data_IF_323946023991
#
_entry.id   IF_323946023991
#
_cell.length_a   1.000
_cell.length_b   1.000
_cell.length_c   1.000
_cell.angle_alpha   90.00
_cell.angle_beta   90.00
_cell.angle_gamma   90.00
#
_symmetry.space_group_name_H-M   'P 1'
#
loop_
_entity.id
_entity.type
_entity.pdbx_description
1 polymer ?
#
# COMPACT_ATOMS: atom_id res chain seq x y z
N UNK A 1 2.09 -10.71 14.14
CA UNK A 1 0.84 -9.83 14.44
C UNK A 1 -0.03 -10.01 12.77
N UNK A 2 -1.41 -10.34 12.69
CA UNK A 2 -2.11 -10.52 11.57
C UNK A 2 -3.11 -10.05 11.27
N UNK A 3 -3.56 -8.37 10.68
CA UNK A 3 -4.49 -7.77 10.19
C UNK A 3 -5.17 -8.37 8.74
N UNK A 4 -6.30 -8.58 8.77
CA UNK A 4 -6.97 -8.30 7.40
C UNK A 4 -7.45 -6.76 7.18
N UNK A 5 -7.62 -6.36 6.32
CA UNK A 5 -8.34 -5.34 5.67
C UNK A 5 -8.82 -5.83 4.41
N UNK A 6 -10.25 -5.42 4.85
CA UNK A 6 -11.47 -5.70 4.00
C UNK A 6 -12.02 -4.59 3.40
N UNK A 7 -12.23 -4.14 1.71
CA UNK A 7 -13.16 -3.04 1.35
C UNK A 7 -14.57 -4.13 1.40
N UNK A 8 -15.24 -2.92 2.41
CA UNK A 8 -16.41 -2.40 2.66
C UNK A 8 -17.21 -1.83 1.86
N UNK A 9 -16.96 -0.75 0.84
CA UNK A 9 -17.56 0.13 0.24
C UNK A 9 -16.46 0.65 -0.76
N UNK A 10 -17.51 1.03 -1.69
CA UNK A 10 -16.40 1.61 -2.77
C UNK A 10 -17.92 2.30 -4.23
N UNK A 11 -17.52 3.61 -3.54
CA UNK A 11 -18.61 4.36 -4.44
C UNK A 11 -17.88 5.24 -5.78
N UNK A 12 -18.45 6.19 -6.14
CA UNK A 12 -18.31 6.52 -8.02
C UNK A 12 -16.83 7.67 -6.86
N UNK A 13 -16.53 8.27 -5.55
CA UNK A 13 -15.80 9.54 -5.08
C UNK A 13 -15.27 8.70 -3.91
N UNK A 14 -15.28 7.50 -2.95
CA UNK A 14 -15.61 7.19 -1.79
C UNK A 14 -15.07 5.74 -1.94
N UNK A 15 -14.26 5.26 -0.58
CA UNK A 15 -14.04 3.67 -0.68
C UNK A 15 -13.97 3.91 0.82
N UNK A 16 -14.18 2.71 1.49
CA UNK A 16 -13.96 2.19 2.79
C UNK A 16 -13.73 0.90 3.24
N UNK A 17 -12.98 0.57 4.43
CA UNK A 17 -12.13 -0.73 4.79
C UNK A 17 -12.51 -0.55 6.30
N UNK A 18 -12.80 -2.19 6.58
CA UNK A 18 -12.93 -2.32 7.88
C UNK A 18 -11.63 -3.40 8.35
N UNK A 19 -10.61 -2.87 9.33
CA UNK A 19 -9.46 -3.48 9.86
C UNK A 19 -9.76 -4.45 10.90
N UNK A 20 -9.34 -5.76 10.66
CA UNK A 20 -10.07 -6.75 11.37
C UNK A 20 -8.45 -7.49 11.89
N UNK A 21 -8.66 -7.68 13.16
CA UNK A 21 -7.61 -8.67 14.05
C UNK A 21 -8.35 -9.52 14.83
N UNK A 22 -8.10 -10.63 14.74
CA UNK A 22 -8.47 -12.37 15.04
C UNK A 22 -10.09 -12.16 14.98
N UNK A 23 -10.58 -11.94 13.98
CA UNK A 23 -12.01 -10.95 13.24
C UNK A 23 -12.80 -10.18 14.17
N UNK A 24 -12.07 -9.51 14.84
CA UNK A 24 -12.23 -8.37 15.40
C UNK A 24 -12.37 -7.27 15.09
N UNK A 25 -12.97 -6.11 15.17
CA UNK A 25 -12.32 -4.51 14.13
C UNK A 25 -11.77 -3.64 15.16
N UNK A 26 -10.95 -3.77 14.25
CA UNK A 26 -10.34 -2.86 15.44
C UNK A 26 -9.73 -1.68 14.61
N UNK A 27 -9.86 -1.44 13.69
CA UNK A 27 -9.85 -0.23 12.94
C UNK A 27 -10.81 0.33 11.49
N UNK A 28 -10.15 1.21 10.50
CA UNK A 28 -11.04 1.41 9.17
C UNK A 28 -10.42 2.23 8.66
N UNK A 29 -10.20 1.89 7.05
CA UNK A 29 -9.62 2.91 6.17
C UNK A 29 -10.57 3.99 5.39
N UNK A 30 -10.84 5.09 5.31
CA UNK A 30 -11.81 6.00 4.94
C UNK A 30 -10.90 6.68 3.65
N UNK A 31 -11.46 6.75 2.18
CA UNK A 31 -10.69 7.65 1.22
C UNK A 31 -11.88 8.37 0.64
N UNK A 32 -11.55 9.34 0.23
CA UNK A 32 -12.13 10.55 -0.19
C UNK A 32 -11.70 11.52 -1.41
N UNK A 33 -12.09 10.82 -2.55
CA UNK A 33 -11.58 11.41 -4.02
C UNK A 33 -12.61 12.67 -4.31
N UNK A 34 -11.98 13.34 -5.52
CA UNK A 34 -12.42 14.33 -6.47
C UNK A 34 -12.98 14.20 -7.37
N UNK A 35 -13.92 14.91 -7.53
CA UNK A 35 -14.34 15.03 -9.28
C UNK A 35 -13.57 15.62 -10.28
N UNK A 36 -12.96 14.90 -11.24
CA UNK A 36 -12.38 15.32 -12.27
C UNK A 36 -10.69 15.68 -11.75
N UNK A 37 -10.74 15.02 -10.59
CA UNK A 37 -8.80 14.79 -9.93
C UNK A 37 -8.45 13.18 -9.61
N UNK A 38 -7.10 12.85 -9.46
CA UNK A 38 -7.00 11.69 -8.85
C UNK A 38 -6.12 12.03 -7.76
N UNK A 39 -6.67 13.10 -6.86
CA UNK A 39 -6.25 13.24 -5.73
C UNK A 39 -7.25 12.67 -4.82
N UNK A 40 -6.68 11.88 -3.75
CA UNK A 40 -7.91 11.79 -2.28
C UNK A 40 -7.16 11.78 -1.43
N UNK A 41 -8.31 12.42 -0.14
CA UNK A 41 -8.04 12.78 1.29
C UNK A 41 -7.97 11.27 1.66
N UNK A 42 -7.31 10.80 2.67
CA UNK A 42 -7.04 9.21 3.49
C UNK A 42 -7.13 9.51 4.49
N UNK A 43 -8.13 8.72 5.58
CA UNK A 43 -7.94 8.70 7.11
C UNK A 43 -7.64 6.90 7.13
N UNK A 44 -6.93 6.72 7.96
CA UNK A 44 -6.59 5.52 8.59
C UNK A 44 -6.59 5.40 9.60
N UNK A 45 -7.55 4.82 10.60
CA UNK A 45 -7.89 4.60 11.91
C UNK A 45 -7.34 3.18 12.52
N UNK A 46 -6.84 2.93 13.33
CA UNK A 46 -5.89 2.00 13.79
C UNK A 46 -5.73 1.89 14.63
N UNK A 47 -6.35 0.86 15.95
CA UNK A 47 -6.05 0.11 17.41
C UNK A 47 -5.78 2.63 18.07
N UNK A 48 -7.16 2.99 17.63
CA UNK A 48 -7.13 4.17 18.32
C UNK A 48 -6.63 5.30 17.48
N UNK A 49 -5.36 5.35 16.87
CA UNK A 49 -4.22 5.90 16.16
C UNK A 49 -4.84 6.30 14.82
N UNK A 50 -5.05 7.73 14.70
CA UNK A 50 -5.95 8.53 13.39
C UNK A 50 -4.33 8.77 12.49
N UNK A 51 -4.18 8.59 11.11
CA UNK A 51 -3.36 8.64 10.63
C UNK A 51 -3.83 9.38 9.50
N UNK A 52 -3.51 10.64 8.58
CA UNK A 52 -4.49 11.22 7.72
C UNK A 52 -3.37 11.22 7.02
N UNK A 53 -3.69 10.72 5.11
CA UNK A 53 -2.89 11.20 4.08
C UNK A 53 -3.62 11.92 3.35
N UNK A 54 -2.58 13.26 2.80
CA UNK A 54 -3.00 13.97 1.75
C UNK A 54 -2.44 14.32 0.74
N UNK A 55 -2.64 14.59 -1.05
CA UNK A 55 -1.66 14.33 -1.58
C UNK A 55 -0.99 15.55 -1.61
N UNK A 56 0.51 15.24 -1.95
CA UNK A 56 1.44 16.39 -1.59
C UNK A 56 2.33 17.03 -2.98
N UNK A 57 1.85 16.46 -4.39
CA UNK A 57 2.57 16.57 -5.44
C UNK A 57 1.42 17.81 -6.14
N UNK A 58 2.18 18.52 -6.98
CA UNK A 58 1.84 19.58 -7.82
C UNK A 58 1.51 18.88 -9.00
N UNK A 59 0.53 19.83 -10.88
CA UNK A 59 0.73 18.54 -11.74
C UNK A 59 1.81 18.17 -12.14
N UNK A 60 3.01 18.29 -11.99
CA UNK A 60 4.27 18.24 -12.49
C UNK A 60 5.42 17.21 -11.39
N UNK A 61 4.49 16.48 -10.17
CA UNK A 61 5.08 16.17 -9.38
C UNK A 61 6.10 14.87 -9.24
N UNK A 62 6.30 14.15 -10.28
CA UNK A 62 7.48 13.82 -10.58
C UNK A 62 9.19 14.49 -10.07
N UNK A 63 9.66 14.17 -9.45
CA UNK A 63 11.20 15.04 -8.77
C UNK A 63 12.33 13.83 -8.54
N UNK A 64 13.57 14.09 -9.64
CA UNK A 64 14.24 13.62 -9.89
C UNK A 64 15.27 13.32 -8.21
N UNK A 65 14.80 12.24 -7.97
CA UNK A 65 15.54 12.20 -6.36
C UNK A 65 17.35 12.05 -6.63
N UNK A 66 17.55 11.51 -7.83
CA UNK A 66 19.09 11.18 -7.79
C UNK A 66 19.30 10.46 -9.14
N UNK A 67 19.94 10.49 -9.71
CA UNK A 67 20.57 10.15 -11.10
C UNK A 67 20.10 8.57 -11.22
N UNK A 68 19.18 8.73 -12.17
CA UNK A 68 18.27 7.61 -12.60
C UNK A 68 16.75 7.16 -11.90
N UNK A 69 16.87 7.97 -10.51
CA UNK A 69 15.54 7.89 -9.77
C UNK A 69 14.72 8.87 -9.81
N UNK A 70 13.03 8.65 -9.92
CA UNK A 70 12.18 9.93 -10.22
C UNK A 70 11.40 9.11 -9.02
N UNK A 71 10.34 10.14 -8.19
CA UNK A 71 9.35 9.80 -7.02
C UNK A 71 8.34 10.48 -7.99
N UNK A 72 7.25 9.62 -7.75
CA UNK A 72 5.75 10.49 -7.92
C UNK A 72 5.06 9.79 -7.21
N UNK A 73 3.34 10.36 -7.21
CA UNK A 73 2.26 10.41 -6.39
C UNK A 73 2.77 10.23 -4.75
N UNK A 74 3.62 11.55 -4.10
CA UNK A 74 3.75 11.80 -3.18
C UNK A 74 2.52 12.18 -2.63
N UNK A 75 2.14 11.23 -1.19
CA UNK A 75 1.40 12.14 -0.35
C UNK A 75 1.94 12.55 1.51
N UNK A 76 1.68 13.61 1.86
CA UNK A 76 2.01 13.96 3.03
C UNK A 76 1.11 12.87 4.40
N UNK A 77 1.82 12.65 5.04
CA UNK A 77 1.89 11.76 6.37
C UNK A 77 1.38 12.13 7.82
N UNK A 78 0.56 12.70 8.10
CA UNK A 78 0.00 12.99 9.61
C UNK A 78 -0.72 12.56 10.72
N UNK A 79 -0.28 12.55 11.87
CA UNK A 79 -1.50 12.26 12.75
C UNK A 79 -1.89 13.23 13.72
N UNK A 80 -2.81 13.08 15.24
CA UNK A 80 -3.07 14.20 16.16
C UNK A 80 -1.91 15.30 16.45
N UNK A 81 -0.64 14.70 16.66
CA UNK A 81 0.16 15.50 17.00
C UNK A 81 1.00 16.01 16.30
N UNK A 82 0.13 16.13 14.81
CA UNK A 82 1.18 16.64 13.47
C UNK A 82 2.24 16.75 12.97
N UNK A 83 2.60 15.60 14.17
CA UNK A 83 4.30 14.98 13.34
C UNK A 83 3.91 14.04 11.99
N UNK A 84 4.62 13.91 10.99
CA UNK A 84 4.33 13.74 9.57
C UNK A 84 5.78 13.00 9.41
N UNK A 85 5.19 12.70 7.80
CA UNK A 85 5.96 12.25 6.65
C UNK A 85 5.63 12.04 5.89
N UNK A 86 6.04 11.31 4.58
CA UNK A 86 5.66 11.21 3.33
C UNK A 86 5.78 9.58 3.15
N UNK A 87 4.81 9.29 2.01
CA UNK A 87 5.37 8.39 1.38
C UNK A 87 4.83 8.32 -0.45
N UNK A 88 5.62 7.97 -1.27
CA UNK A 88 5.60 7.86 -2.75
C UNK A 88 5.98 7.08 -3.60
N UNK A 89 5.87 6.75 -4.39
CA UNK A 89 6.47 5.55 -5.66
C UNK A 89 7.89 6.09 -5.54
N UNK A 90 8.69 5.18 -5.91
CA UNK A 90 9.95 5.43 -6.55
C UNK A 90 10.17 4.59 -7.79
N UNK A 91 11.10 5.25 -8.93
CA UNK A 91 10.73 4.33 -10.01
C UNK A 91 12.42 4.81 -10.39
N UNK A 92 13.11 3.17 -10.39
CA UNK A 92 14.69 3.24 -10.78
C UNK A 92 14.52 2.58 -11.77
N UNK A 93 15.18 3.15 -12.65
CA UNK A 93 15.61 2.46 -14.48
C UNK A 93 17.22 2.04 -14.47
N UNK A 94 16.95 1.15 -13.99
CA UNK A 94 18.06 0.12 -14.03
C UNK A 94 19.10 0.19 -15.36
N UNK A 95 18.00 -0.39 -16.33
CA UNK A 95 19.03 -0.01 -18.15
C UNK A 95 17.93 0.75 -18.85
N UNK A 96 18.12 0.58 -20.02
CA UNK A 96 17.33 1.32 -21.01
C UNK A 96 15.80 1.37 -21.24
N UNK A 97 15.14 0.48 -21.17
CA UNK A 97 13.84 -0.48 -20.85
C UNK A 97 13.72 -1.07 -20.36
N UNK A 98 14.48 -1.08 -18.93
CA UNK A 98 14.30 -1.81 -17.16
C UNK A 98 13.73 -0.37 -16.54
N UNK A 99 12.41 -0.46 -15.97
CA UNK A 99 12.14 0.52 -14.86
C UNK A 99 11.89 -0.61 -13.35
N UNK A 100 12.28 -0.38 -12.43
CA UNK A 100 11.91 -0.97 -11.14
C UNK A 100 11.27 0.13 -10.28
N UNK A 101 10.19 -0.22 -9.71
CA UNK A 101 8.89 0.63 -8.93
C UNK A 101 9.12 -0.26 -7.63
N UNK A 102 9.32 1.06 -6.97
CA UNK A 102 9.29 0.22 -5.08
C UNK A 102 8.28 1.29 -4.57
N UNK A 103 8.40 1.26 -2.74
CA UNK A 103 7.54 2.65 -1.81
C UNK A 103 8.59 3.01 -1.51
N UNK A 104 8.75 3.99 -0.90
CA UNK A 104 9.52 4.81 -0.07
C UNK A 104 8.80 5.48 1.06
N UNK A 105 8.45 5.22 2.58
CA UNK A 105 7.77 6.20 3.44
C UNK A 105 8.88 6.78 4.58
N UNK A 106 8.65 7.81 4.63
CA UNK A 106 9.06 8.59 5.96
C UNK A 106 8.19 8.93 7.37
N UNK A 107 8.03 8.28 7.92
CA UNK A 107 7.16 8.60 9.33
C UNK A 107 7.61 8.61 10.83
N UNK A 108 7.70 9.75 11.54
CA UNK A 108 8.00 10.18 12.57
C UNK A 108 9.56 9.76 12.48
N UNK A 109 10.46 10.13 11.64
CA UNK A 109 11.93 10.19 11.64
C UNK A 109 12.67 8.24 11.29
N UNK A 110 10.76 7.49 10.79
CA UNK A 110 11.73 6.16 10.46
C UNK A 110 11.55 6.19 9.07
N UNK A 111 12.40 5.02 8.52
CA UNK A 111 12.14 4.96 6.84
C UNK A 111 11.83 3.46 6.85
N UNK A 112 10.74 3.61 5.69
CA UNK A 112 10.18 2.24 5.00
C UNK A 112 10.17 1.85 3.85
N UNK A 113 11.05 1.12 3.75
CA UNK A 113 10.57 0.68 1.64
C UNK A 113 9.85 -0.56 1.83
N UNK A 114 9.22 -0.64 0.31
CA UNK A 114 7.67 -1.43 0.15
C UNK A 114 8.48 -2.48 -1.01
N UNK A 115 8.62 -3.10 -0.87
CA UNK A 115 9.08 -4.07 -2.54
C UNK A 115 7.77 -4.98 -2.90
N UNK A 116 7.31 -4.57 -4.58
CA UNK A 116 6.26 -5.77 -4.87
C UNK A 116 6.87 -6.75 -5.92
N UNK A 117 6.34 -8.06 -5.40
CA UNK A 117 6.35 -9.23 -6.10
C UNK A 117 5.13 -9.98 -6.90
N UNK A 118 4.82 -9.90 -7.73
CA UNK A 118 3.60 -10.97 -8.47
C UNK A 118 4.28 -12.29 -8.62
N UNK A 119 3.17 -13.29 -7.55
CA UNK A 119 3.44 -14.61 -7.83
C UNK A 119 2.22 -15.12 -9.13
N UNK A 120 2.65 -16.13 -9.92
CA UNK A 120 1.44 -16.57 -10.56
C UNK A 120 0.36 -17.29 -9.88
N UNK A 121 -0.67 -16.93 -10.05
CA UNK A 121 -1.71 -17.37 -10.07
C UNK A 121 -2.55 -17.09 -8.24
N UNK A 122 -1.25 -16.58 -7.78
CA UNK A 122 -1.19 -16.20 -6.01
C UNK A 122 -1.75 -15.02 -6.11
N UNK A 123 -1.54 -13.78 -6.68
CA UNK A 123 -1.80 -12.43 -6.51
C UNK A 123 -0.13 -11.61 -6.24
N UNK A 124 -0.51 -10.68 -5.48
CA UNK A 124 0.92 -9.67 -4.95
C UNK A 124 1.47 -10.27 -3.65
N UNK A 125 2.66 -10.17 -3.67
CA UNK A 125 3.25 -9.87 -1.84
C UNK A 125 3.96 -8.69 -1.92
N UNK A 126 4.23 -7.94 -1.06
CA UNK A 126 4.91 -6.64 -0.54
C UNK A 126 5.45 -6.41 0.49
N UNK A 127 6.48 -6.82 0.46
CA UNK A 127 7.45 -7.17 1.36
C UNK A 127 8.16 -5.67 2.01
N UNK A 128 7.51 -5.48 3.08
CA UNK A 128 7.97 -3.98 4.00
C UNK A 128 9.02 -4.05 4.99
N UNK A 129 9.86 -3.07 4.83
CA UNK A 129 11.54 -3.37 5.52
C UNK A 129 11.59 -2.09 5.83
N UNK A 130 12.41 -2.33 7.19
CA UNK A 130 12.18 -0.83 7.75
C UNK A 130 13.83 -0.72 8.10
N UNK A 131 14.65 0.32 7.85
CA UNK A 131 16.06 0.26 8.25
C UNK A 131 16.99 -1.03 7.32
N UNK A 132 16.31 -1.59 6.58
CA UNK A 132 17.14 -2.61 5.53
C UNK A 132 16.61 -3.57 6.26
N UNK A 133 15.91 -3.58 7.72
CA UNK A 133 15.39 -5.08 7.79
C UNK A 133 14.09 -5.55 7.70
N UNK A 134 13.44 -6.80 7.20
CA UNK A 134 12.10 -7.14 6.66
C UNK A 134 11.06 -6.89 8.34
N UNK A 135 10.22 -6.29 8.15
CA UNK A 135 9.54 -6.02 9.36
C UNK A 135 7.97 -6.40 8.91
N UNK A 136 7.49 -6.71 7.88
CA UNK A 136 6.26 -7.36 7.70
C UNK A 136 6.14 -7.77 6.16
N UNK A 137 5.39 -8.13 5.75
CA UNK A 137 4.63 -8.70 4.09
C UNK A 137 3.01 -8.53 4.80
N UNK A 138 3.18 -8.28 3.12
CA UNK A 138 1.34 -7.74 2.76
C UNK A 138 0.95 -8.55 1.60
N UNK A 139 -0.07 -9.65 1.74
CA UNK A 139 -0.17 -10.15 0.78
C UNK A 139 -1.97 -9.66 0.29
N UNK A 140 -1.47 -9.31 -1.18
CA UNK A 140 -2.63 -9.18 -2.27
C UNK A 140 -3.03 -10.39 -2.83
N UNK A 141 -4.98 -10.85 -2.73
CA UNK A 141 -5.10 -12.04 -3.35
C UNK A 141 -5.39 -12.04 -4.96
N UNK A 142 -5.01 -12.52 -5.66
CA UNK A 142 -5.03 -12.83 -7.19
C UNK A 142 -6.40 -12.96 -7.91
N UNK A 143 -7.66 -13.01 -6.44
CA UNK A 143 -8.70 -12.91 -6.94
C UNK A 143 -9.69 -11.76 -6.34
N UNK A 144 -10.24 -10.78 -7.72
CA UNK A 144 -11.27 -9.71 -6.64
C UNK A 144 -12.53 -9.33 -6.77
N UNK A 145 -13.39 -9.77 -6.00
CA UNK A 145 -14.68 -9.83 -6.03
C UNK A 145 -15.19 -8.75 -5.78
N UNK A 146 -16.24 -8.13 -7.02
CA UNK A 146 -17.29 -7.07 -7.30
C UNK A 146 -16.40 -6.03 -6.86
N UNK A 147 -15.03 -5.96 -7.76
CA UNK A 147 -14.45 -4.93 -7.87
C UNK A 147 -14.16 -4.21 -6.33
N UNK A 148 -14.10 -5.41 -5.51
CA UNK A 148 -13.50 -4.90 -3.54
C UNK A 148 -12.45 -5.60 -3.47
N UNK A 149 -11.13 -4.44 -3.01
CA UNK A 149 -9.97 -5.58 -3.02
C UNK A 149 -9.62 -5.51 -1.39
N UNK A 150 -9.15 -6.61 -0.95
CA UNK A 150 -8.75 -7.28 0.45
C UNK A 150 -7.06 -7.12 0.68
N UNK A 151 -6.36 -7.21 1.37
CA UNK A 151 -5.02 -7.30 2.01
C UNK A 151 -4.96 -7.97 3.25
N UNK A 152 -3.87 -8.98 3.55
CA UNK A 152 -4.02 -9.40 4.96
C UNK A 152 -2.38 -8.95 5.03
N UNK A 153 -2.18 -8.55 6.21
CA UNK A 153 -0.90 -8.08 6.77
C UNK A 153 -0.41 -9.25 7.53
N UNK A 154 1.27 -9.27 7.54
CA UNK A 154 1.90 -10.17 8.42
C UNK A 154 2.80 -9.05 8.99
N UNK A 155 2.94 -8.70 10.09
CA UNK A 155 3.63 -8.14 10.87
C UNK A 155 4.23 -8.26 12.03
N UNK A 156 5.93 -7.71 12.53
CA UNK A 156 6.21 -8.22 13.64
C UNK A 156 5.80 -7.97 15.03
N UNK A 157 4.89 -6.65 14.61
CA UNK A 157 4.48 -5.87 15.99
C UNK A 157 3.57 -5.34 15.50
N UNK A 158 2.63 -4.55 16.81
CA UNK A 158 1.61 -3.76 16.24
C UNK A 158 2.06 -2.32 15.76
N UNK A 159 3.05 -2.27 15.82
CA UNK A 159 3.13 -0.13 15.22
C UNK A 159 4.29 -0.57 13.89
N UNK A 160 4.10 -2.24 13.52
CA UNK A 160 4.52 -2.60 12.18
C UNK A 160 3.32 -2.10 11.13
N UNK A 161 2.44 -2.89 11.95
CA UNK A 161 0.94 -3.51 11.34
C UNK A 161 0.51 -1.91 11.05
N UNK A 162 0.21 -1.01 11.89
CA UNK A 162 -0.49 0.19 11.85
C UNK A 162 -0.02 0.94 10.49
N UNK A 163 1.56 0.87 10.31
CA UNK A 163 2.36 1.62 9.03
C UNK A 163 2.05 0.92 7.92
N UNK A 164 1.52 -0.69 7.98
CA UNK A 164 1.41 -1.59 6.72
C UNK A 164 0.17 -1.19 6.70
N UNK A 165 -0.77 -0.87 7.50
CA UNK A 165 -2.26 -0.25 6.83
C UNK A 165 -2.37 1.24 5.99
N UNK A 166 -1.46 1.90 6.65
CA UNK A 166 -0.98 3.40 5.54
C UNK A 166 -0.55 3.02 3.79
N UNK A 167 0.46 2.16 4.48
CA UNK A 167 0.65 1.26 2.65
C UNK A 167 -0.05 0.82 2.18
N UNK A 168 -1.04 0.25 3.05
CA UNK A 168 -2.24 -0.54 2.08
C UNK A 168 -2.89 0.50 1.60
N UNK A 169 -3.01 1.41 2.61
CA UNK A 169 -4.40 2.74 1.71
C UNK A 169 -3.83 3.38 0.70
N UNK A 170 -2.02 3.62 0.53
CA UNK A 170 -1.44 4.57 -0.23
C UNK A 170 -1.43 3.71 -1.89
N UNK A 171 -1.45 1.97 -1.62
CA UNK A 171 -1.38 0.78 -3.02
C UNK A 171 -2.63 1.23 -3.42
N UNK A 172 -4.01 1.12 -2.38
CA UNK A 172 -5.19 1.06 -2.84
C UNK A 172 -5.14 2.45 -4.15
N UNK A 173 -4.74 3.65 -3.75
CA UNK A 173 -5.32 5.23 -4.19
C UNK A 173 -4.52 4.63 -5.51
N UNK A 174 -2.94 4.42 -5.63
CA UNK A 174 -2.36 4.02 -6.69
C UNK A 174 -2.76 3.48 -7.55
N UNK A 175 -3.26 2.19 -7.18
CA UNK A 175 -3.60 1.01 -7.79
C UNK A 175 -5.06 0.97 -8.50
N UNK A 176 -5.52 1.48 -7.90
CA UNK A 176 -7.33 0.55 -7.49
C UNK A 176 -8.30 1.34 -7.25
N UNK A 177 -7.95 2.46 -7.13
CA UNK A 177 -9.01 4.29 -6.95
C UNK A 177 -8.76 4.70 -8.08
N UNK A 178 -10.06 4.59 -8.83
CA UNK A 178 -10.58 5.44 -10.17
C UNK A 178 -11.97 6.23 -9.80
N UNK A 179 -11.48 7.69 -9.26
CA UNK A 179 -12.80 8.42 -9.50
C UNK A 179 -14.20 8.42 -10.31
N UNK A 180 -14.88 8.22 -10.21
CA UNK A 180 -16.22 7.65 -10.89
C UNK A 180 -16.44 6.09 -11.24
N UNK A 181 -15.72 5.18 -10.41
CA UNK A 181 -16.26 3.79 -10.16
C UNK A 181 -16.77 3.37 -9.40
N UNK A 182 -17.72 2.23 -8.87
CA UNK A 182 -18.27 1.96 -8.19
C UNK A 182 -18.50 0.46 -8.27
N UNK A 183 -18.37 -0.18 -6.67
CA UNK A 183 -18.66 -1.68 -6.63
C UNK A 183 -19.95 -2.06 -7.62
N UNK A 184 -19.05 -3.15 -8.84
CA UNK A 184 -20.08 -4.26 -9.58
C UNK A 184 -20.21 -5.67 -9.31
N UNK A 185 -21.27 -5.79 -9.33
CA UNK A 185 -21.31 -7.42 -9.45
C UNK A 185 -19.91 -7.98 -10.48
N UNK A 186 -19.17 -8.21 -10.35
CA UNK A 186 -17.89 -8.47 -10.84
C UNK A 186 -16.85 -10.10 -10.20
N UNK A 187 -16.27 -10.69 -11.22
CA UNK A 187 -15.18 -11.49 -10.17
C UNK A 187 -14.18 -11.54 -11.61
N UNK A 188 -12.71 -11.04 -11.10
CA UNK A 188 -11.64 -10.80 -11.66
C UNK A 188 -10.58 -11.67 -10.96
N UNK A 189 -9.94 -12.89 -12.07
CA UNK A 189 -8.66 -13.41 -11.64
C UNK A 189 -8.13 -12.76 -12.39
N UNK A 190 -6.73 -12.73 -11.53
CA UNK A 190 -5.38 -11.74 -12.06
C UNK A 190 -4.50 -12.77 -12.45
N UNK A 191 -3.90 -13.95 -13.53
CA UNK A 191 -2.68 -13.99 -13.94
C UNK A 191 -2.19 -13.83 -14.50
N UNK A 192 -1.17 -12.97 -13.12
CA UNK A 192 0.48 -12.25 -13.25
C UNK A 192 1.47 -13.20 -14.22
N UNK A 193 1.93 -12.91 -14.46
CA UNK A 193 3.36 -13.21 -15.51
C UNK A 193 3.94 -12.72 -14.12
N UNK A 194 4.51 -13.73 -13.17
CA UNK A 194 5.61 -14.18 -12.07
C UNK A 194 6.53 -12.80 -12.33
N UNK A 195 6.72 -11.79 -11.45
CA UNK A 195 8.24 -11.37 -10.79
C UNK A 195 9.54 -11.30 -11.95
N UNK A 196 10.11 -11.13 -12.52
CA UNK A 196 11.49 -11.18 -13.60
C UNK A 196 12.18 -10.41 -12.76
N UNK A 197 12.51 -9.69 -12.33
CA UNK A 197 13.01 -8.52 -11.74
C UNK A 197 14.00 -8.95 -10.69
N UNK A 198 15.36 -9.57 -10.94
CA UNK A 198 16.12 -9.82 -9.62
C UNK A 198 16.11 -9.24 -8.31
N UNK A 199 16.16 -7.84 -8.80
CA UNK A 199 15.98 -6.76 -7.39
C UNK A 199 15.40 -7.17 -6.81
N UNK A 200 13.87 -7.11 -7.05
CA UNK A 200 12.71 -7.38 -6.37
C UNK A 200 12.60 -8.20 -5.43
N UNK A 201 12.92 -9.98 -6.64
CA UNK A 201 13.28 -11.03 -6.11
C UNK A 201 13.91 -11.53 -4.87
N UNK A 202 14.93 -11.02 -4.78
CA UNK A 202 15.92 -10.49 -3.50
C UNK A 202 15.22 -9.95 -2.55
N UNK A 203 14.34 -9.10 -2.87
CA UNK A 203 13.63 -8.66 -1.71
C UNK A 203 12.29 -9.35 -1.50
N UNK A 204 12.12 -10.25 -1.69
CA UNK A 204 11.10 -11.29 -1.20
C UNK A 204 11.56 -12.39 -0.59
N UNK A 205 10.92 -12.49 0.85
CA UNK A 205 11.50 -13.80 1.84
C UNK A 205 9.75 -14.57 1.94
N UNK A 206 9.99 -15.99 1.20
CA UNK A 206 8.24 -16.61 1.34
C UNK A 206 8.29 -17.24 2.54
N UNK A 207 8.97 -17.25 3.43
CA UNK A 207 9.21 -17.57 4.54
C UNK A 207 9.17 -16.69 5.84
N UNK A 208 8.79 -15.44 5.43
CA UNK A 208 8.78 -14.75 6.60
C UNK A 208 7.53 -14.75 7.28
N UNK A 209 6.10 -15.17 6.69
CA UNK A 209 4.76 -15.24 7.02
C UNK A 209 4.53 -16.22 8.19
N UNK A 210 5.88 -17.61 7.74
CA UNK A 210 5.52 -18.50 8.94
C UNK A 210 6.38 -17.82 10.38
N UNK A 211 7.33 -17.13 10.18
CA UNK A 211 7.83 -16.40 11.62
C UNK A 211 6.93 -15.34 12.23
N UNK A 212 5.91 -15.33 11.99
CA UNK A 212 4.41 -14.05 12.55
C UNK A 212 3.70 -15.38 12.83
N UNK A 213 3.83 -15.01 14.50
CA UNK A 213 2.63 -16.10 15.01
C UNK A 213 1.27 -15.02 15.32
N UNK A 214 0.31 -15.52 15.49
CA UNK A 214 -1.26 -14.92 15.65
C UNK A 214 -1.10 -14.67 16.62
#
# INVERSE_FOLDING_TARGET
>A
MILKIQQTKKELFSAAFDILHKEERVGTISVKGKLGSMEADICVNVFGNIITMKYAGGLFAEQKIKKGYKSYRKYSISDATNDGGYIYQVDWQQKLFLTTSYYEMEYKGMYYNSYSVALPAEGGRQSVYREGVQVAQINIPGEVVNNLYNYTIYAIDQKEAEMCAVICAYIYIIAHFKPGEKAIKSYVKYYTIGTKDAFLLEKYNPDFVETIEE
#
